data_IF_131488959019
#
_entry.id   IF_131488959019
#
_cell.length_a   1.000
_cell.length_b   1.000
_cell.length_c   1.000
_cell.angle_alpha   90.00
_cell.angle_beta   90.00
_cell.angle_gamma   90.00
#
_symmetry.space_group_name_H-M   'P 1'
#
loop_
_entity.id
_entity.type
_entity.pdbx_description
1 polymer ?
#
# COMPACT_ATOMS: atom_id res chain seq x y z
N UNK A 1 -0.83 -22.75 7.58
CA UNK A 1 -1.11 -21.48 7.75
C UNK A 1 -0.04 -20.66 8.13
N UNK A 2 -0.25 -19.42 7.49
CA UNK A 2 1.14 -18.51 6.70
C UNK A 2 1.56 -18.00 7.60
N UNK A 3 2.76 -18.17 8.46
CA UNK A 3 3.14 -17.19 9.48
C UNK A 3 3.07 -16.26 9.21
N UNK A 4 2.63 -15.22 10.77
CA UNK A 4 2.30 -13.70 10.68
C UNK A 4 3.44 -12.76 9.99
N UNK A 5 4.85 -13.24 9.75
CA UNK A 5 5.90 -12.73 9.27
C UNK A 5 5.09 -13.20 7.69
N UNK A 6 5.18 -14.50 7.34
CA UNK A 6 4.53 -14.17 5.74
C UNK A 6 3.01 -13.58 5.63
N UNK A 7 2.46 -13.41 6.38
CA UNK A 7 1.14 -12.99 5.97
C UNK A 7 1.51 -11.34 5.79
N UNK A 8 2.79 -10.62 6.62
CA UNK A 8 3.00 -9.74 6.63
C UNK A 8 3.79 -9.48 4.47
N UNK A 9 5.12 -10.04 4.60
CA UNK A 9 5.58 -9.94 3.55
C UNK A 9 4.50 -10.10 2.12
N UNK A 10 3.73 -10.92 2.42
CA UNK A 10 2.43 -11.35 1.15
C UNK A 10 1.81 -9.78 0.94
N UNK A 11 1.65 -9.41 2.53
CA UNK A 11 0.74 -7.79 2.19
C UNK A 11 1.57 -6.38 1.71
N UNK A 12 2.76 -6.40 2.38
CA UNK A 12 3.63 -5.24 1.59
C UNK A 12 4.14 -5.73 -0.14
N UNK A 13 3.98 -7.16 -0.28
CA UNK A 13 4.03 -7.25 -1.73
C UNK A 13 2.52 -6.70 -2.50
N UNK A 14 1.83 -6.99 -1.73
CA UNK A 14 0.56 -6.42 -2.15
C UNK A 14 0.22 -4.79 -2.54
N UNK A 15 1.12 -4.29 -1.50
CA UNK A 15 1.03 -3.03 -1.44
C UNK A 15 1.73 -2.24 -2.18
N UNK A 16 3.03 -2.56 -2.58
CA UNK A 16 3.96 -2.45 -3.28
C UNK A 16 3.37 -2.66 -5.24
N UNK A 17 2.61 -3.60 -5.23
CA UNK A 17 2.26 -3.93 -6.69
C UNK A 17 1.24 -2.88 -6.93
N UNK A 18 -0.37 -2.31 -6.23
CA UNK A 18 -1.09 -1.43 -5.80
C UNK A 18 -0.59 -0.39 -6.21
N UNK A 19 0.30 0.45 -5.64
CA UNK A 19 1.13 1.30 -5.55
C UNK A 19 1.70 1.43 -6.70
N UNK A 20 2.86 0.90 -7.47
CA UNK A 20 3.41 0.78 -8.46
C UNK A 20 2.10 0.78 -9.83
N UNK A 21 1.16 -0.09 -10.16
CA UNK A 21 -0.10 0.11 -10.83
C UNK A 21 -0.28 1.50 -10.90
N UNK A 22 -1.07 1.60 -9.41
CA UNK A 22 -1.42 3.63 -9.68
C UNK A 22 -0.39 4.28 -10.21
N UNK A 23 0.59 4.26 -9.77
CA UNK A 23 1.80 5.59 -10.70
C UNK A 23 1.86 5.42 -12.10
N UNK A 24 1.75 3.88 -12.12
CA UNK A 24 1.91 3.83 -13.93
C UNK A 24 0.70 4.56 -14.90
N UNK A 25 -0.37 3.85 -13.95
CA UNK A 25 -1.58 4.20 -15.03
C UNK A 25 -2.12 5.89 -15.01
N UNK A 26 -1.80 6.96 -13.75
CA UNK A 26 -1.59 8.23 -13.91
C UNK A 26 -1.50 8.62 -15.43
N UNK A 27 -0.43 9.05 -15.83
CA UNK A 27 -0.54 9.42 -17.18
C UNK A 27 -1.28 8.76 -18.14
N UNK A 28 -1.70 7.23 -18.19
CA UNK A 28 -2.63 7.10 -19.26
C UNK A 28 -3.91 7.15 -18.90
N UNK A 29 -4.50 7.33 -17.83
CA UNK A 29 -6.04 7.60 -17.45
C UNK A 29 -6.19 9.07 -16.79
N UNK A 30 -5.47 10.22 -17.26
CA UNK A 30 -5.62 11.48 -17.49
C UNK A 30 -5.79 11.86 -15.98
N UNK A 31 -5.16 11.28 -14.66
CA UNK A 31 -4.85 11.46 -13.13
C UNK A 31 -6.24 10.99 -12.80
N UNK A 32 -7.39 10.04 -13.53
CA UNK A 32 -8.53 9.65 -12.85
C UNK A 32 -8.54 8.79 -11.19
N UNK A 33 -7.36 8.61 -10.89
CA UNK A 33 -7.06 7.68 -10.12
C UNK A 33 -6.15 8.37 -8.73
N UNK A 34 -6.30 9.50 -9.01
CA UNK A 34 -4.88 10.30 -8.37
C UNK A 34 -6.02 10.66 -7.00
N UNK A 35 -6.83 10.03 -6.81
CA UNK A 35 -7.40 10.70 -5.77
C UNK A 35 -7.51 9.85 -4.65
N UNK A 36 -6.67 8.62 -5.15
CA UNK A 36 -6.65 6.96 -3.99
C UNK A 36 -5.05 7.19 -3.59
N UNK A 37 -4.23 8.23 -4.36
CA UNK A 37 -2.50 8.23 -4.06
C UNK A 37 -2.47 9.74 -3.22
N UNK A 38 -3.82 9.86 -2.58
CA UNK A 38 -3.75 11.16 -1.73
C UNK A 38 -2.96 10.98 -0.65
N UNK A 39 -2.75 9.64 0.02
CA UNK A 39 -2.32 9.64 1.59
C UNK A 39 -0.31 9.65 1.01
N UNK A 40 0.10 9.43 0.21
CA UNK A 40 1.08 9.21 -0.66
C UNK A 40 1.60 10.68 -0.92
N UNK A 41 0.57 11.27 -1.81
CA UNK A 41 0.74 12.63 -2.11
C UNK A 41 0.89 13.48 -1.31
N UNK A 42 0.10 13.51 -0.32
CA UNK A 42 0.03 14.41 1.07
C UNK A 42 1.64 14.28 2.21
N UNK A 43 1.96 12.93 2.14
CA UNK A 43 3.33 12.61 2.38
C UNK A 43 4.69 13.41 1.62
N UNK A 44 4.68 13.31 0.36
CA UNK A 44 5.30 13.73 -0.57
C UNK A 44 5.55 15.14 -0.35
N UNK A 45 4.37 15.73 0.35
CA UNK A 45 4.42 17.32 -0.27
C UNK A 45 4.65 17.89 1.45
N UNK A 46 4.60 17.16 2.43
CA UNK A 46 5.16 17.49 3.33
C UNK A 46 6.25 17.55 3.96
N UNK A 47 7.16 16.45 3.14
CA UNK A 47 8.24 16.40 3.12
C UNK A 47 9.30 17.08 2.27
N UNK A 48 8.46 18.34 1.06
CA UNK A 48 9.31 18.50 0.43
C UNK A 48 10.04 19.11 -0.05
N UNK A 49 10.04 20.31 1.50
CA UNK A 49 11.10 20.77 1.95
C UNK A 49 12.22 20.10 2.16
N UNK A 50 12.40 18.99 2.81
CA UNK A 50 13.52 17.98 3.17
C UNK A 50 14.09 16.94 2.09
N UNK A 51 13.38 17.33 0.96
CA UNK A 51 14.07 16.34 0.22
C UNK A 51 14.63 17.76 -1.12
N UNK A 52 15.32 18.88 -0.45
CA UNK A 52 15.34 19.67 -1.43
C UNK A 52 14.39 20.06 -3.26
N UNK A 53 13.32 19.91 -2.55
CA UNK A 53 11.92 20.18 -3.91
C UNK A 53 12.30 19.39 -5.15
N UNK A 54 12.93 18.06 -4.56
CA UNK A 54 13.06 17.08 -5.52
C UNK A 54 11.51 16.16 -5.87
N UNK A 55 11.36 16.60 -7.08
CA UNK A 55 10.09 15.49 -7.90
C UNK A 55 10.32 14.01 -8.07
N UNK A 56 11.88 13.67 -7.96
CA UNK A 56 11.95 12.17 -8.10
C UNK A 56 11.54 11.80 -6.98
N UNK A 57 12.06 12.38 -5.90
CA UNK A 57 12.14 12.11 -4.22
C UNK A 57 10.70 12.09 -3.77
N UNK A 58 10.01 13.30 -3.86
CA UNK A 58 8.42 13.28 -3.97
C UNK A 58 7.42 11.54 -4.74
N UNK A 59 8.32 11.96 -5.82
CA UNK A 59 7.28 10.34 -6.44
C UNK A 59 7.44 9.47 -5.44
N UNK A 60 8.93 8.98 -4.92
CA UNK A 60 9.37 7.93 -4.23
C UNK A 60 8.53 7.97 -3.12
N UNK A 61 8.54 9.05 -2.30
CA UNK A 61 8.12 9.00 -1.29
C UNK A 61 6.26 8.69 -1.27
N UNK A 62 5.90 9.12 -2.24
CA UNK A 62 4.13 8.62 -2.47
C UNK A 62 4.35 7.63 -2.70
N UNK A 63 5.13 7.13 -3.81
CA UNK A 63 4.91 5.39 -3.48
C UNK A 63 5.34 4.52 -2.77
N UNK A 64 6.21 4.75 -2.03
CA UNK A 64 6.33 4.41 -0.57
C UNK A 64 5.09 3.85 0.55
N UNK A 65 4.79 5.65 0.40
CA UNK A 65 3.87 5.58 1.67
C UNK A 65 2.60 5.14 1.08
N UNK A 66 1.96 5.30 -0.06
CA UNK A 66 0.97 4.22 -0.77
C UNK A 66 0.67 2.83 -0.71
N UNK A 67 1.94 2.83 -1.01
CA UNK A 67 2.53 0.90 -0.71
C UNK A 67 2.21 0.05 0.33
N UNK A 68 2.66 0.90 1.69
CA UNK A 68 2.26 1.15 3.07
C UNK A 68 0.88 1.02 3.27
N UNK A 69 0.61 2.01 2.70
CA UNK A 69 -1.49 2.47 3.26
C UNK A 69 -1.89 1.04 3.18
N UNK A 70 -1.91 0.52 1.50
CA UNK A 70 -2.39 -0.69 1.13
C UNK A 70 -2.07 -1.54 1.02
N UNK A 71 -0.72 -2.17 1.79
CA UNK A 71 -0.13 -2.90 2.49
C UNK A 71 -0.88 -3.16 3.87
N UNK A 72 -1.20 -2.11 4.84
CA UNK A 72 -1.40 -2.35 5.48
C UNK A 72 -3.10 -3.00 5.71
N UNK A 73 -3.89 -2.23 5.14
CA UNK A 73 -5.25 -2.75 4.38
C UNK A 73 -4.95 -4.10 4.27
N UNK A 74 -4.29 -4.69 3.32
CA UNK A 74 -4.43 -6.13 2.58
C UNK A 74 -3.66 -6.95 4.13
N UNK A 75 -2.92 -6.91 4.94
CA UNK A 75 -2.33 -6.93 6.28
C UNK A 75 -3.92 -7.60 6.67
N UNK A 76 -4.72 -6.37 6.86
CA UNK A 76 -5.40 -6.38 8.21
C UNK A 76 -6.61 -7.24 7.77
N UNK A 77 -7.18 -7.57 6.05
CA UNK A 77 -7.76 -8.52 5.31
C UNK A 77 -6.86 -10.02 5.87
N UNK A 78 -6.09 -10.25 5.38
CA UNK A 78 -5.07 -11.89 5.79
C UNK A 78 -5.45 -12.22 7.39
N UNK A 79 -5.29 -11.28 8.19
CA UNK A 79 -5.31 -11.46 9.59
C UNK A 79 -6.98 -11.96 9.92
N UNK A 80 -7.93 -11.33 9.72
CA UNK A 80 -9.48 -11.68 9.53
C UNK A 80 -9.87 -13.27 8.82
N UNK A 81 -8.88 -12.72 8.01
CA UNK A 81 -9.52 -14.44 7.00
C UNK A 81 -8.85 -15.56 7.78
N UNK A 82 -7.40 -15.19 7.69
CA UNK A 82 -7.15 -16.14 9.23
C UNK A 82 -7.01 -16.53 10.34
N UNK A 83 -8.15 -15.54 11.23
CA UNK A 83 -8.89 -15.75 12.25
C UNK A 83 -10.07 -16.53 12.31
N UNK A 84 -10.88 -16.09 10.64
CA UNK A 84 -12.25 -17.05 10.29
C UNK A 84 -12.23 -18.37 10.23
N UNK A 85 -10.91 -18.23 9.43
CA UNK A 85 -10.43 -20.12 9.03
C UNK A 85 -10.34 -20.88 10.45
N UNK A 86 -9.77 -20.10 11.52
CA UNK A 86 -9.61 -21.31 12.56
C UNK A 86 -10.96 -21.42 13.49
N UNK A 87 -11.71 -20.48 13.28
CA UNK A 87 -13.01 -20.85 14.29
C UNK A 87 -14.15 -21.97 13.42
N UNK A 88 -13.45 -21.89 12.27
CA UNK A 88 -14.59 -22.74 11.21
C UNK A 88 -14.01 -24.11 11.73
N UNK A 89 -12.80 -23.89 11.41
CA UNK A 89 -12.00 -25.51 11.82
C UNK A 89 -11.91 -26.27 13.13
N UNK A 90 -12.39 -24.96 14.46
CA UNK A 90 -12.49 -25.67 15.70
C UNK A 90 -14.12 -26.21 15.96
N UNK A 91 -15.02 -26.01 14.97
CA UNK A 91 -16.58 -26.17 14.60
C UNK A 91 -16.44 -27.78 14.29
N UNK A 92 -15.67 -28.24 13.12
CA UNK A 92 -15.57 -29.36 12.50
C UNK A 92 -14.58 -30.55 13.32
#
# INVERSE_FOLDING_TARGET
MLSVKANLIVALAIGAIISAVLLVLEPVTDFAFLSWEWVGISAAYLFWGATGGSTFVGIAICWVVNALTYGLGAFAILIVLSALRRQASSTT
#
